data_IF_018347142694
#
_entry.id   IF_018347142694
#
_cell.length_a   1.000
_cell.length_b   1.000
_cell.length_c   1.000
_cell.angle_alpha   90.00
_cell.angle_beta   90.00
_cell.angle_gamma   90.00
#
_symmetry.space_group_name_H-M   'P 1'
#
loop_
_entity.id
_entity.type
_entity.pdbx_description
1 polymer ?
#
# COMPACT_ATOMS: atom_id res chain seq x y z
N UNK A 1 25.40 33.10 1.74
CA UNK A 1 24.88 32.12 0.78
C UNK A 1 26.43 31.73 1.53
N UNK A 2 26.08 30.75 1.80
CA UNK A 2 27.30 29.84 2.77
C UNK A 2 28.21 28.72 1.72
N UNK A 3 29.21 29.12 1.24
CA UNK A 3 29.59 27.55 -0.28
C UNK A 3 30.34 26.70 0.72
N UNK A 4 29.53 25.63 0.72
CA UNK A 4 30.19 24.34 1.56
C UNK A 4 30.31 23.39 0.29
N UNK A 5 31.34 23.09 0.79
CA UNK A 5 32.39 22.64 -0.36
C UNK A 5 31.92 20.93 0.54
N UNK A 6 32.16 19.66 -1.11
CA UNK A 6 31.92 18.64 -0.40
C UNK A 6 32.78 17.67 -1.61
N UNK A 7 33.04 16.70 -0.95
CA UNK A 7 33.86 15.12 -1.75
C UNK A 7 32.70 15.04 -2.95
N UNK A 8 33.29 14.38 -4.23
CA UNK A 8 31.88 14.27 -5.43
C UNK A 8 31.63 12.97 -4.78
N UNK A 9 32.42 12.22 -4.23
CA UNK A 9 31.91 10.42 -3.82
C UNK A 9 30.65 11.18 -2.67
N UNK A 10 30.55 11.66 -1.37
CA UNK A 10 29.60 12.57 -0.73
C UNK A 10 28.53 12.90 -1.37
N UNK A 11 28.89 13.94 -2.52
CA UNK A 11 27.81 14.78 -3.61
C UNK A 11 26.96 13.53 -3.91
N UNK A 12 27.62 12.33 -4.58
CA UNK A 12 26.85 10.95 -5.28
C UNK A 12 26.11 10.32 -4.54
N UNK A 13 26.54 9.92 -3.31
CA UNK A 13 25.79 9.42 -1.92
C UNK A 13 24.54 10.41 -1.90
N UNK A 14 24.72 11.31 -1.18
CA UNK A 14 23.30 12.20 -1.10
C UNK A 14 22.62 12.31 -2.18
N UNK A 15 22.86 12.87 -3.43
CA UNK A 15 22.24 12.72 -4.89
C UNK A 15 21.20 10.95 -5.08
N UNK A 16 21.75 10.15 -4.49
CA UNK A 16 21.25 8.40 -4.53
C UNK A 16 20.45 8.68 -3.34
N UNK A 17 20.72 8.73 -2.40
CA UNK A 17 19.88 9.05 -1.30
C UNK A 17 18.38 9.81 -1.09
N UNK A 18 18.87 10.95 -2.01
CA UNK A 18 17.45 11.71 -2.46
C UNK A 18 16.67 11.35 -3.55
N UNK A 19 17.02 10.84 -4.49
CA UNK A 19 16.24 9.80 -5.66
C UNK A 19 15.34 8.79 -4.55
N UNK A 20 15.82 8.04 -3.77
CA UNK A 20 15.25 6.98 -3.57
C UNK A 20 13.68 7.30 -2.81
N UNK A 21 15.08 8.27 -1.69
CA UNK A 21 13.75 9.26 -0.89
C UNK A 21 12.30 9.57 -1.63
N UNK A 22 12.79 10.39 -2.60
CA UNK A 22 11.80 10.89 -2.94
C UNK A 22 10.88 10.04 -3.90
N UNK A 23 11.20 8.76 -4.39
CA UNK A 23 10.22 7.79 -4.87
C UNK A 23 9.63 7.11 -3.88
N UNK A 24 9.91 6.81 -2.87
CA UNK A 24 9.32 6.64 -1.83
C UNK A 24 8.15 7.68 -1.23
N UNK A 25 8.59 8.74 -0.76
CA UNK A 25 7.50 9.60 -0.68
C UNK A 25 6.48 9.74 -1.55
N UNK A 26 6.69 9.92 -3.14
CA UNK A 26 5.53 9.64 -4.53
C UNK A 26 4.94 8.23 -4.04
N UNK A 27 5.35 7.38 -3.73
CA UNK A 27 4.70 5.97 -3.60
C UNK A 27 3.61 5.97 -2.46
N UNK A 28 4.05 7.01 -1.02
CA UNK A 28 3.33 7.06 -0.01
C UNK A 28 2.38 8.57 -0.25
N UNK A 29 2.59 9.47 -1.32
CA UNK A 29 2.07 10.06 -1.19
C UNK A 29 0.53 9.68 -2.07
N UNK A 30 0.76 8.65 -3.09
CA UNK A 30 -0.43 7.79 -3.48
C UNK A 30 -0.80 7.35 -2.20
N UNK A 31 -2.31 7.29 -2.06
CA UNK A 31 -3.51 7.04 -0.98
C UNK A 31 -3.50 5.38 -0.35
N UNK A 32 -1.81 5.02 -0.57
CA UNK A 32 -1.95 3.35 0.06
C UNK A 32 -2.44 3.28 1.60
N UNK A 33 -2.31 4.16 1.84
CA UNK A 33 -3.08 4.09 3.38
C UNK A 33 -4.69 4.56 3.72
N UNK A 34 -5.46 4.70 2.37
CA UNK A 34 -6.58 5.11 2.21
C UNK A 34 -7.05 3.88 2.65
N UNK A 35 -8.37 3.72 3.77
CA UNK A 35 -9.11 2.88 3.97
C UNK A 35 -9.51 2.54 2.88
N UNK A 36 -10.05 0.93 2.64
CA UNK A 36 -10.33 0.51 1.18
C UNK A 36 -11.86 1.67 0.99
N UNK A 37 -11.85 1.63 -0.16
CA UNK A 37 -13.30 2.54 -0.51
C UNK A 37 -14.61 1.82 -0.13
N UNK A 38 -13.91 0.40 -0.72
CA UNK A 38 -15.38 -0.83 -0.60
C UNK A 38 -15.55 -1.22 1.12
N UNK A 39 -16.58 -0.82 1.34
CA UNK A 39 -17.06 -1.46 2.73
C UNK A 39 -17.61 -2.48 2.65
N UNK A 40 -18.58 -2.72 1.67
CA UNK A 40 -19.55 -3.99 1.12
C UNK A 40 -18.86 -5.19 1.37
N UNK A 41 -19.03 -6.22 2.37
CA UNK A 41 -18.84 -7.59 2.69
C UNK A 41 -18.44 -8.18 1.33
N UNK A 42 -20.38 -8.00 0.34
CA UNK A 42 -20.64 -9.26 -0.40
C UNK A 42 -19.25 -8.80 -1.63
N UNK A 43 -18.96 -7.62 -2.09
CA UNK A 43 -18.86 -7.26 -3.30
C UNK A 43 -17.20 -7.21 -2.12
N UNK A 44 -16.63 -7.12 -1.80
CA UNK A 44 -14.97 -7.60 -1.43
C UNK A 44 -15.12 -8.96 -1.92
N UNK A 45 -15.84 -10.05 -1.25
CA UNK A 45 -15.87 -11.55 -0.89
C UNK A 45 -16.20 -11.96 -2.63
N UNK A 46 -16.72 -11.61 -3.23
CA UNK A 46 -17.04 -11.67 -4.77
C UNK A 46 -16.09 -11.33 -5.45
N UNK A 47 -15.24 -9.61 -5.53
CA UNK A 47 -14.18 -9.45 -6.28
C UNK A 47 -13.38 -10.57 -6.23
N UNK A 48 -13.03 -11.03 -4.59
CA UNK A 48 -12.09 -12.20 -4.44
C UNK A 48 -12.02 -13.31 -5.27
N UNK A 49 -13.41 -13.79 -5.36
CA UNK A 49 -14.03 -15.17 -5.97
C UNK A 49 -13.87 -14.78 -7.85
N UNK A 50 -14.14 -13.97 -8.30
CA UNK A 50 -13.57 -13.31 -9.60
C UNK A 50 -11.79 -13.17 -10.02
N UNK A 51 -11.57 -12.80 -9.11
CA UNK A 51 -10.09 -12.80 -9.18
C UNK A 51 -9.43 -14.35 -9.60
N UNK A 52 -10.29 -15.07 -9.24
CA UNK A 52 -9.39 -17.13 -9.07
C UNK A 52 -8.45 -17.12 -8.84
N UNK A 53 -7.76 -15.57 -7.89
CA UNK A 53 -5.95 -16.23 -7.70
C UNK A 53 -6.12 -16.88 -5.81
N UNK A 54 -7.37 -17.20 -5.73
CA UNK A 54 -7.86 -17.90 -4.53
C UNK A 54 -8.15 -19.28 -4.24
N UNK A 55 -7.95 -19.83 -3.30
CA UNK A 55 -8.81 -21.06 -3.18
C UNK A 55 -9.66 -20.74 -1.96
N UNK A 56 -10.47 -22.12 -2.62
CA UNK A 56 -12.05 -21.88 -1.40
C UNK A 56 -11.73 -21.92 0.07
N UNK A 57 -10.91 -22.35 0.42
CA UNK A 57 -10.27 -22.23 1.82
C UNK A 57 -10.64 -21.21 2.34
N UNK A 58 -9.47 -19.99 1.63
CA UNK A 58 -9.00 -19.00 1.85
C UNK A 58 -10.31 -18.14 1.38
N UNK A 59 -10.87 -18.00 1.03
CA UNK A 59 -12.18 -17.67 0.48
C UNK A 59 -13.44 -17.17 1.86
N UNK A 60 -13.81 -18.74 2.18
CA UNK A 60 -14.35 -19.00 3.52
C UNK A 60 -13.64 -18.33 4.01
N UNK A 61 -12.51 -18.02 4.87
CA UNK A 61 -12.02 -17.61 6.04
C UNK A 61 -11.94 -16.28 5.92
N UNK A 62 -11.83 -15.34 4.55
CA UNK A 62 -12.35 -13.99 4.58
C UNK A 62 -13.36 -13.63 4.76
N UNK A 63 -14.58 -14.34 4.39
CA UNK A 63 -15.65 -13.97 4.44
C UNK A 63 -16.23 -14.42 6.05
N UNK A 64 -15.48 -15.05 7.00
CA UNK A 64 -15.96 -15.06 8.16
C UNK A 64 -14.62 -14.22 8.47
N UNK A 65 -14.12 -13.59 8.18
CA UNK A 65 -13.23 -12.64 9.16
C UNK A 65 -13.78 -11.45 9.17
N UNK A 66 -14.25 -11.01 7.62
CA UNK A 66 -15.12 -9.86 7.44
C UNK A 66 -16.26 -9.14 7.83
N UNK A 67 -17.06 -10.60 8.13
CA UNK A 67 -18.24 -10.66 9.06
C UNK A 67 -18.20 -10.19 10.40
N UNK A 68 -17.22 -10.58 10.93
CA UNK A 68 -16.53 -10.60 12.20
C UNK A 68 -16.62 -8.84 12.55
N UNK A 69 -16.39 -8.28 11.32
CA UNK A 69 -15.35 -6.80 12.04
C UNK A 69 -16.25 -5.94 12.14
N UNK A 70 -16.66 -5.33 12.67
CA UNK A 70 -17.59 -4.03 12.48
C UNK A 70 -17.81 -2.55 11.68
N UNK A 71 -16.02 -2.80 10.93
CA UNK A 71 -15.83 -1.93 10.12
C UNK A 71 -16.57 -1.99 8.76
N UNK A 72 -17.02 -3.18 8.49
CA UNK A 72 -17.54 -3.17 6.94
C UNK A 72 -18.73 -3.64 6.97
N UNK A 73 -19.93 -3.36 6.18
CA UNK A 73 -20.91 -3.46 6.05
C UNK A 73 -21.59 -3.97 5.03
N UNK A 74 -22.82 -4.78 5.56
CA UNK A 74 -23.41 -5.53 4.91
C UNK A 74 -24.19 -5.14 2.95
#
# INVERSE_FOLDING_TARGET
MNTITIPKKEYQELVEKRIRYDYLRQMMERDLFSPPPEKNRKKIVSAFKVAEKYNQKFLKSLEKGIKRSSYFNS
#
